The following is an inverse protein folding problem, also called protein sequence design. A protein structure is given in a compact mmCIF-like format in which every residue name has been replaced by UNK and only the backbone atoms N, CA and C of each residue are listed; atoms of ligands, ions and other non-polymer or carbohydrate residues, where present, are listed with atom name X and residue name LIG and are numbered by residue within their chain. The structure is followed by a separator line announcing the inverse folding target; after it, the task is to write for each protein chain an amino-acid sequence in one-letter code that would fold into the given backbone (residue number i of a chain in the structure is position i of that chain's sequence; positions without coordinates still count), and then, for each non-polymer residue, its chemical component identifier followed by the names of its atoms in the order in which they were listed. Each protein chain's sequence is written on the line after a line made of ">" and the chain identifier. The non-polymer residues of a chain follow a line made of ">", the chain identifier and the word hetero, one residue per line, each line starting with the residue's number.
data_IF_047702100595
#
_entry.id   IF_047702100595
#
_cell.length_a   1.000
_cell.length_b   1.000
_cell.length_c   1.000
_cell.angle_alpha   90.00
_cell.angle_beta   90.00
_cell.angle_gamma   90.00
#
_symmetry.space_group_name_H-M   'P 1'
#
loop_
_entity.id
_entity.type
_entity.pdbx_description
1 polymer ?
#
# COMPACT_ATOMS: atom_id res chain seq x y z
N UNK A 1 0.34 15.18 -28.63
CA UNK A 1 -0.09 16.55 -27.65
C UNK A 1 1.40 16.42 -26.82
N UNK A 2 2.12 17.65 -26.54
CA UNK A 2 4.05 17.70 -25.88
C UNK A 2 3.43 17.09 -24.04
N UNK A 3 4.11 16.54 -23.56
CA UNK A 3 3.90 15.93 -22.12
C UNK A 3 4.48 16.93 -21.64
N UNK A 4 5.37 18.03 -21.68
CA UNK A 4 5.68 19.00 -21.19
C UNK A 4 5.29 20.78 -21.85
N UNK A 5 4.97 21.43 -20.29
CA UNK A 5 4.95 22.59 -21.27
C UNK A 5 5.33 24.22 -20.47
N UNK A 6 6.35 23.48 -19.49
CA UNK A 6 7.69 24.50 -18.47
C UNK A 6 6.89 25.68 -18.24
N UNK A 7 5.83 25.45 -18.08
CA UNK A 7 4.68 26.18 -16.96
C UNK A 7 5.40 26.17 -15.94
N UNK A 8 6.04 25.61 -14.98
CA UNK A 8 6.00 25.28 -13.69
C UNK A 8 7.84 25.22 -13.64
N UNK A 9 8.36 25.39 -14.64
CA UNK A 9 9.81 25.66 -14.27
C UNK A 9 10.14 27.02 -13.32
N UNK A 10 9.63 27.73 -12.90
CA UNK A 10 9.64 29.06 -11.80
C UNK A 10 9.45 28.34 -10.74
N UNK A 11 9.81 27.25 -10.58
CA UNK A 11 8.81 26.55 -9.20
C UNK A 11 7.20 26.69 -8.59
N UNK A 12 6.61 26.90 -9.50
CA UNK A 12 4.72 27.24 -9.11
C UNK A 12 4.44 26.12 -9.84
N UNK A 13 2.85 25.58 -9.14
CA UNK A 13 1.89 24.92 -10.10
C UNK A 13 0.92 25.43 -9.81
N UNK A 14 -0.09 24.59 -10.56
CA UNK A 14 -1.52 25.17 -10.32
C UNK A 14 -2.84 23.42 -9.64
N UNK A 15 -3.09 23.99 -8.88
CA UNK A 15 -4.05 22.72 -8.40
C UNK A 15 -5.21 22.90 -9.39
N UNK A 16 -6.51 21.86 -8.60
CA UNK A 16 -7.43 21.63 -9.62
C UNK A 16 -8.11 22.52 -9.56
N UNK A 17 -8.46 23.34 -8.58
CA UNK A 17 -9.23 24.56 -8.12
C UNK A 17 -8.71 25.86 -9.13
N UNK A 18 -7.44 25.53 -10.02
CA UNK A 18 -6.89 26.68 -10.82
C UNK A 18 -5.80 27.62 -9.87
N UNK A 19 -5.68 27.52 -8.65
CA UNK A 19 -5.65 28.24 -8.00
C UNK A 19 -3.79 28.15 -7.95
N UNK A 20 -2.96 28.91 -8.26
CA UNK A 20 -1.42 29.12 -8.26
C UNK A 20 -0.89 28.74 -7.36
N UNK A 21 0.52 28.00 -7.16
CA UNK A 21 0.44 27.68 -5.83
C UNK A 21 2.28 26.98 -6.26
N UNK A 22 2.95 27.37 -5.34
CA UNK A 22 4.25 27.25 -4.63
C UNK A 22 4.78 25.74 -5.03
N UNK A 23 5.33 24.53 -6.00
CA UNK A 23 5.61 23.36 -5.91
C UNK A 23 6.45 22.59 -4.52
N UNK A 24 6.64 23.81 -3.29
CA UNK A 24 6.78 23.37 -1.69
C UNK A 24 5.27 23.56 -0.92
N UNK A 25 4.54 23.97 -1.48
CA UNK A 25 3.31 24.44 -1.07
C UNK A 25 2.71 22.63 -0.24
N UNK A 26 1.98 22.53 1.02
CA UNK A 26 2.12 21.30 1.97
C UNK A 26 1.51 20.37 1.11
N UNK A 27 0.35 21.18 0.45
CA UNK A 27 -0.56 20.25 -0.93
C UNK A 27 0.16 19.75 -1.81
N UNK A 28 1.19 20.10 -1.87
CA UNK A 28 1.77 19.59 -3.44
C UNK A 28 2.81 18.60 -2.63
N UNK A 29 2.96 18.86 -1.56
CA UNK A 29 4.29 18.01 -0.70
C UNK A 29 3.06 16.80 -0.54
N UNK A 30 2.33 16.57 0.00
CA UNK A 30 0.45 15.47 0.13
C UNK A 30 0.62 14.85 -1.26
N UNK A 31 0.73 15.25 -1.90
CA UNK A 31 -0.06 15.07 -3.06
C UNK A 31 1.32 14.09 -3.63
N UNK A 32 2.49 14.69 -4.04
CA UNK A 32 3.84 13.88 -4.03
C UNK A 32 3.62 12.33 -3.24
N UNK A 33 3.72 12.79 -1.99
CA UNK A 33 3.69 11.56 -1.03
C UNK A 33 2.76 10.61 -1.56
N UNK A 34 1.53 10.68 -1.80
CA UNK A 34 0.42 9.85 -2.09
C UNK A 34 0.63 9.11 -3.51
N UNK A 35 1.62 9.96 -4.63
CA UNK A 35 1.79 9.72 -5.33
C UNK A 35 2.50 8.14 -5.65
N UNK A 36 4.06 8.77 -4.99
CA UNK A 36 5.13 7.93 -3.87
C UNK A 36 4.47 6.09 -3.63
N UNK A 37 3.14 6.54 -2.69
CA UNK A 37 2.78 5.51 -2.17
C UNK A 37 1.74 4.71 -3.35
N UNK A 38 1.35 5.49 -4.42
CA UNK A 38 0.26 5.04 -5.54
C UNK A 38 1.19 3.94 -6.49
N UNK A 39 2.74 4.68 -6.57
CA UNK A 39 3.96 3.73 -6.90
C UNK A 39 4.57 2.74 -6.65
N UNK A 40 4.87 2.04 -5.45
CA UNK A 40 4.98 1.47 -4.36
C UNK A 40 4.37 0.42 -4.26
N UNK A 41 2.96 1.15 -4.28
CA UNK A 41 1.26 -0.09 -4.48
C UNK A 41 1.80 -1.22 -5.70
N UNK A 42 2.28 0.19 -6.66
CA UNK A 42 2.32 -0.53 -7.93
C UNK A 42 3.21 -1.18 -7.97
N UNK A 43 4.31 -1.72 -7.55
CA UNK A 43 5.50 -2.60 -7.23
C UNK A 43 5.16 -3.45 -6.29
N UNK A 44 4.38 -3.48 -5.43
CA UNK A 44 4.02 -5.08 -4.88
C UNK A 44 2.67 -5.70 -5.85
N UNK A 45 1.84 -4.92 -6.27
CA UNK A 45 1.04 -5.60 -7.19
C UNK A 45 1.41 -6.38 -8.29
N UNK A 46 2.41 -5.77 -8.45
CA UNK A 46 3.49 -6.96 -9.99
C UNK A 46 3.27 -8.00 -9.54
N UNK A 47 3.92 -8.48 -8.18
CA UNK A 47 3.91 -9.80 -7.48
C UNK A 47 2.95 -10.29 -6.87
N UNK A 48 2.11 -9.37 -6.55
CA UNK A 48 0.49 -10.13 -6.00
C UNK A 48 -0.18 -10.98 -6.78
N UNK A 49 -1.09 -12.04 -5.64
CA UNK A 49 -1.91 -13.03 -6.18
C UNK A 49 -3.09 -12.16 -6.63
N UNK A 50 -3.94 -12.62 -7.24
CA UNK A 50 -5.55 -12.00 -8.12
C UNK A 50 -6.01 -11.08 -6.84
N UNK A 51 -6.50 -11.89 -5.70
CA UNK A 51 -6.87 -10.85 -4.82
C UNK A 51 -6.21 -9.79 -4.45
N UNK A 52 -5.15 -9.79 -3.71
CA UNK A 52 -4.42 -8.68 -3.26
C UNK A 52 -4.27 -7.81 -4.76
N UNK A 53 -4.06 -8.36 -5.84
CA UNK A 53 -4.00 -7.48 -7.11
C UNK A 53 -5.28 -6.67 -7.09
N UNK A 54 -6.50 -6.98 -7.44
CA UNK A 54 -7.72 -6.42 -7.50
C UNK A 54 -7.95 -5.33 -6.12
N UNK A 55 -7.75 -5.83 -4.95
CA UNK A 55 -7.87 -5.08 -4.27
C UNK A 55 -6.75 -3.74 -3.93
N UNK A 56 -5.33 -3.78 -4.18
CA UNK A 56 -4.54 -2.96 -4.44
C UNK A 56 -4.95 -1.93 -5.34
N UNK A 57 -5.49 -2.86 -6.38
CA UNK A 57 -5.78 -1.73 -7.94
C UNK A 57 -7.29 -0.79 -6.92
N UNK A 58 -8.02 -1.35 -6.49
CA UNK A 58 -9.08 -0.74 -5.77
C UNK A 58 -8.25 0.52 -4.90
N UNK A 59 -7.60 -0.05 -4.45
CA UNK A 59 -6.80 1.28 -3.25
C UNK A 59 -6.21 2.71 -4.12
N UNK A 60 -5.48 1.96 -5.28
CA UNK A 60 -4.62 3.10 -5.99
C UNK A 60 -5.44 4.06 -6.70
N UNK A 61 -6.90 3.55 -7.24
CA UNK A 61 -7.96 4.53 -7.60
C UNK A 61 -8.55 5.45 -6.84
N UNK A 62 -8.48 4.67 -5.28
CA UNK A 62 -9.14 5.78 -4.13
C UNK A 62 -8.21 6.51 -3.93
N UNK A 63 -6.76 6.53 -3.92
CA UNK A 63 -5.70 7.03 -3.74
C UNK A 63 -5.92 9.10 -4.72
N UNK A 64 -5.79 8.05 -5.73
CA UNK A 64 -5.97 9.35 -6.73
C UNK A 64 -7.74 10.31 -6.71
N UNK A 65 -8.03 9.67 -6.22
CA UNK A 65 -9.55 10.32 -6.03
C UNK A 65 -9.20 11.14 -4.50
N UNK A 66 -8.69 10.58 -3.29
CA UNK A 66 -8.53 11.57 -2.51
C UNK A 66 -7.20 12.54 -2.81
N UNK A 67 -5.99 12.29 -3.56
CA UNK A 67 -5.46 13.37 -4.00
C UNK A 67 -6.33 14.61 -5.36
N UNK A 68 -7.34 14.21 -5.62
CA UNK A 68 -8.47 14.84 -6.37
C UNK A 68 -9.36 16.30 -5.25
N UNK A 69 -9.79 15.59 -3.55
CA UNK A 69 -9.74 16.12 -2.90
C UNK A 69 -9.48 17.28 -2.39
N UNK A 70 -7.98 16.75 -1.94
CA UNK A 70 -6.77 17.65 -1.59
C UNK A 70 -6.29 18.81 -2.66
N UNK A 71 -6.57 18.74 -3.40
CA UNK A 71 -6.51 19.25 -4.97
C UNK A 71 -7.45 20.61 -5.24
N UNK A 72 -9.15 20.09 -4.86
CA UNK A 72 -9.89 20.91 -4.57
C UNK A 72 -11.21 20.56 -3.72
N UNK A 73 -10.82 20.90 -2.55
CA UNK A 73 -11.22 20.80 -1.53
C UNK A 73 -12.96 21.00 -1.60
N UNK A 74 -13.39 21.93 -1.69
CA UNK A 74 -14.52 22.23 -2.23
C UNK A 74 -15.72 21.85 -2.75
N UNK A 75 -15.11 20.79 -4.26
CA UNK A 75 -15.76 20.01 -4.82
C UNK A 75 -16.51 18.39 -4.09
N UNK A 76 -17.61 18.76 -3.95
CA UNK A 76 -18.42 17.82 -3.35
C UNK A 76 -18.46 16.32 -3.78
N UNK A 77 -17.95 16.33 -5.31
CA UNK A 77 -17.95 14.98 -5.82
C UNK A 77 -16.40 14.21 -5.52
N UNK A 78 -15.49 14.65 -4.60
CA UNK A 78 -14.06 14.48 -4.16
C UNK A 78 -14.37 14.24 -2.61
N UNK A 79 -15.33 14.32 -1.78
CA UNK A 79 -15.77 13.31 -0.39
C UNK A 79 -15.47 12.32 -0.75
N UNK A 80 -14.63 11.71 0.65
CA UNK A 80 -14.40 10.94 0.57
C UNK A 80 -15.66 9.65 1.10
N UNK A 81 -15.85 8.76 0.91
CA UNK A 81 -17.10 7.68 1.47
C UNK A 81 -16.00 6.67 2.57
N UNK A 82 -16.57 6.86 3.70
CA UNK A 82 -16.16 6.20 5.28
C UNK A 82 -16.63 4.69 4.74
N UNK A 83 -17.37 3.96 4.12
CA UNK A 83 -17.55 2.82 3.39
C UNK A 83 -16.05 2.09 3.13
N UNK A 84 -15.21 3.21 2.37
CA UNK A 84 -14.03 2.64 1.80
C UNK A 84 -13.17 2.16 3.38
N UNK A 85 -13.03 2.91 4.11
CA UNK A 85 -12.34 2.18 5.29
C UNK A 85 -12.76 1.69 6.05
N UNK A 86 -14.03 1.00 6.44
CA UNK A 86 -14.62 -0.28 6.85
C UNK A 86 -14.03 -1.45 6.06
N UNK A 87 -14.54 -1.32 5.06
CA UNK A 87 -13.87 -2.32 3.89
C UNK A 87 -12.22 -2.86 3.99
N UNK A 88 -11.68 -2.07 4.06
CA UNK A 88 -9.92 -1.78 4.44
C UNK A 88 -10.09 -2.89 6.12
N UNK A 89 -11.16 -2.19 6.96
CA UNK A 89 -11.15 -3.01 8.55
C UNK A 89 -11.46 -4.20 8.07
N UNK A 90 -12.73 -5.01 7.40
CA UNK A 90 -13.51 -6.38 6.37
C UNK A 90 -11.83 -6.83 6.09
N UNK A 91 -11.42 -6.55 5.07
CA UNK A 91 -9.50 -6.97 4.83
C UNK A 91 -9.05 -7.37 5.39
N UNK A 92 -8.68 -6.58 6.64
CA UNK A 92 -7.89 -6.99 7.58
C UNK A 92 -7.94 -7.69 8.27
N UNK A 93 -9.42 -7.80 9.12
CA UNK A 93 -10.28 -9.26 10.22
C UNK A 93 -9.96 -10.22 9.18
N UNK A 94 -10.14 -10.56 7.84
CA UNK A 94 -10.57 -11.22 7.05
C UNK A 94 -8.65 -12.36 6.35
N UNK A 95 -8.00 -11.48 6.80
CA UNK A 95 -6.32 -11.74 7.03
C UNK A 95 -6.19 -12.20 7.73
N UNK A 96 -6.39 -11.54 9.13
CA UNK A 96 -5.64 -11.80 10.63
C UNK A 96 -6.40 -12.91 10.64
N UNK A 97 -7.39 -13.46 10.40
CA UNK A 97 -7.86 -14.99 10.82
C UNK A 97 -7.84 -16.02 9.93
N UNK A 98 -6.64 -15.66 8.79
CA UNK A 98 -6.50 -16.63 7.70
C UNK A 98 -4.86 -17.34 8.14
N UNK A 99 -4.35 -16.86 9.37
CA UNK A 99 -2.83 -17.52 9.69
C UNK A 99 -2.94 -17.04 11.10
N UNK A 100 -1.70 -18.10 11.72
CA UNK A 100 -1.22 -17.98 13.14
C UNK A 100 -1.10 -16.56 13.37
N UNK A 101 -1.70 -15.77 14.40
CA UNK A 101 -1.52 -14.76 14.88
C UNK A 101 0.26 -14.55 15.39
N UNK A 102 1.02 -13.66 14.74
CA UNK A 102 2.22 -13.54 15.05
C UNK A 102 2.59 -12.75 16.31
N UNK A 103 3.24 -13.64 17.15
CA UNK A 103 3.76 -13.14 18.95
C UNK A 103 4.97 -12.49 18.94
N UNK A 104 5.66 -12.54 17.89
CA UNK A 104 7.17 -12.11 18.05
C UNK A 104 7.48 -10.85 17.47
N UNK A 105 8.31 -9.89 17.59
CA UNK A 105 8.92 -8.68 16.86
C UNK A 105 9.33 -9.57 15.60
N UNK A 106 8.68 -8.84 14.40
CA UNK A 106 8.79 -9.08 13.05
C UNK A 106 9.51 -8.36 12.41
N UNK A 107 10.61 -8.60 11.50
CA UNK A 107 11.76 -8.62 10.66
C UNK A 107 10.95 -7.71 9.39
N UNK A 108 11.09 -7.19 8.72
CA UNK A 108 10.76 -6.88 7.41
C UNK A 108 11.15 -7.63 6.34
N UNK A 109 10.71 -7.90 5.44
CA UNK A 109 10.90 -8.33 4.13
C UNK A 109 10.96 -10.16 4.11
N UNK A 110 10.41 -10.61 5.04
CA UNK A 110 10.51 -12.73 4.51
C UNK A 110 10.46 -12.92 3.19
N UNK A 111 10.00 -12.09 2.26
CA UNK A 111 9.55 -12.27 1.25
C UNK A 111 9.98 -11.47 0.12
N UNK A 112 10.07 -11.34 -1.28
CA UNK A 112 10.40 -9.57 -2.27
C UNK A 112 8.66 -9.15 -2.11
N UNK A 113 7.64 -9.65 -1.63
CA UNK A 113 6.18 -9.28 -1.84
C UNK A 113 5.91 -8.42 -0.69
N UNK A 114 6.45 -9.01 0.23
CA UNK A 114 6.22 -8.55 1.76
C UNK A 114 7.16 -7.04 1.73
N UNK A 115 8.48 -7.28 1.46
CA UNK A 115 8.96 -5.95 1.80
C UNK A 115 8.68 -4.96 1.09
N UNK A 116 7.66 -5.09 -0.49
CA UNK A 116 7.19 -4.08 -0.94
C UNK A 116 6.47 -3.60 -0.33
N UNK A 117 5.22 -4.65 0.24
CA UNK A 117 4.65 -4.26 1.05
C UNK A 117 5.51 -3.38 2.17
N UNK A 118 6.09 -3.59 3.10
CA UNK A 118 6.52 -2.92 4.24
C UNK A 118 6.99 -1.40 3.77
N UNK A 119 7.35 -1.35 2.79
CA UNK A 119 8.17 -0.03 1.83
C UNK A 119 6.72 0.82 1.66
N UNK A 120 5.63 0.29 0.81
CA UNK A 120 4.30 0.99 0.75
C UNK A 120 3.77 1.17 2.21
N UNK A 121 3.65 0.61 3.49
CA UNK A 121 3.17 0.79 4.37
C UNK A 121 3.99 1.87 5.09
N UNK A 122 5.55 2.34 4.98
CA UNK A 122 6.00 3.03 5.51
C UNK A 122 5.85 4.72 4.88
N UNK A 123 5.42 4.44 3.26
CA UNK A 123 4.80 5.57 2.73
C UNK A 123 3.62 6.26 2.76
N UNK A 124 2.62 4.80 3.44
CA UNK A 124 1.42 5.36 3.79
C UNK A 124 1.11 6.11 5.19
N UNK A 125 2.18 5.95 5.81
CA UNK A 125 2.21 6.36 7.56
C UNK A 125 3.13 8.06 7.51
N UNK A 126 4.23 8.06 6.26
CA UNK A 126 4.52 9.51 5.62
C UNK A 126 3.39 10.09 5.29
N UNK A 127 2.70 9.78 4.11
CA UNK A 127 1.34 10.40 3.46
C UNK A 127 0.51 10.93 4.53
N UNK A 128 0.17 10.02 5.80
CA UNK A 128 -0.64 10.45 7.07
C UNK A 128 -0.30 12.06 7.44
N UNK A 129 1.36 11.86 7.76
CA UNK A 129 1.57 12.63 8.54
C UNK A 129 1.84 13.92 8.10
N UNK A 130 1.60 14.15 6.40
CA UNK A 130 1.63 14.85 5.48
C UNK A 130 0.64 15.71 5.55
N UNK A 131 -0.39 14.76 5.94
CA UNK A 131 -1.99 14.95 5.24
C UNK A 131 -2.27 15.59 6.53
N UNK A 132 -2.03 15.54 7.85
CA UNK A 132 -2.01 15.78 9.15
C UNK A 132 -1.35 17.32 8.89
N UNK A 133 -0.57 18.12 8.75
CA UNK A 133 -0.04 19.05 8.49
C UNK A 133 -0.85 20.13 6.80
N UNK A 134 -1.20 19.56 6.36
CA UNK A 134 -2.29 20.24 5.67
C UNK A 134 -3.74 20.20 6.07
N UNK A 135 -4.18 19.50 6.77
CA UNK A 135 -5.58 19.61 7.78
C UNK A 135 -5.60 20.46 8.53
N UNK A 136 -4.13 21.15 9.16
CA UNK A 136 -4.21 22.21 10.12
C UNK A 136 -4.15 23.88 9.63
N UNK A 137 -3.74 23.78 8.11
CA UNK A 137 -3.69 24.81 7.55
C UNK A 137 -4.44 25.23 6.39
N UNK A 138 -5.21 23.91 5.67
CA UNK A 138 -6.15 24.26 4.71
C UNK A 138 -7.86 23.05 5.23
N UNK A 139 -8.71 23.33 4.59
CA UNK A 139 -9.74 22.24 4.51
C UNK A 139 -9.32 21.33 3.94
N UNK A 140 -9.46 19.96 4.50
CA UNK A 140 -9.49 18.61 4.18
C UNK A 140 -9.99 17.35 4.72
N UNK A 141 -10.40 16.54 3.77
CA UNK A 141 -11.58 15.19 4.36
C UNK A 141 -10.95 14.77 5.45
N UNK A 142 -11.69 14.40 6.56
CA UNK A 142 -11.10 13.87 7.86
C UNK A 142 -11.26 12.51 7.40
N UNK A 143 -12.02 12.26 6.69
CA UNK A 143 -12.50 10.51 6.23
C UNK A 143 -11.21 9.70 5.29
N UNK A 144 -10.82 10.63 4.66
CA UNK A 144 -9.23 10.36 3.91
C UNK A 144 -8.44 10.21 4.39
N UNK A 145 -8.22 11.28 5.71
CA UNK A 145 -6.85 10.83 6.63
C UNK A 145 -7.33 9.63 7.03
N UNK A 146 -8.25 9.63 7.97
CA UNK A 146 -8.64 7.80 8.60
C UNK A 146 -8.45 6.85 7.73
N UNK A 147 -8.97 6.97 6.58
CA UNK A 147 -8.42 5.91 5.79
C UNK A 147 -7.15 5.59 5.32
N UNK A 148 -5.96 6.79 5.35
CA UNK A 148 -4.77 6.81 5.06
C UNK A 148 -3.88 5.60 6.21
N UNK A 149 -4.49 6.06 6.98
CA UNK A 149 -4.02 5.34 8.56
C UNK A 149 -4.19 4.24 8.60
N UNK A 150 -5.72 3.50 8.00
CA UNK A 150 -6.16 2.24 8.17
C UNK A 150 -5.34 1.56 7.07
N UNK A 151 -5.18 2.44 5.95
CA UNK A 151 -4.42 1.47 5.13
C UNK A 151 -2.74 0.84 5.33
N UNK A 152 -2.24 1.35 5.79
CA UNK A 152 -0.72 1.37 7.22
C UNK A 152 -1.19 0.28 7.69
N UNK A 153 -2.58 -0.06 8.55
CA UNK A 153 -2.59 -1.34 8.98
C UNK A 153 -2.79 -2.45 7.86
N UNK A 154 -3.77 -2.19 7.13
CA UNK A 154 -3.96 -3.15 6.09
C UNK A 154 -2.49 -3.49 5.52
N UNK A 155 -1.92 -3.04 4.75
CA UNK A 155 -0.61 -2.80 4.22
C UNK A 155 0.32 -3.80 5.13
N UNK A 156 0.49 -3.77 6.68
CA UNK A 156 1.07 -4.47 7.95
C UNK A 156 0.45 -5.86 7.44
N UNK A 157 -0.60 -6.19 8.01
CA UNK A 157 -1.19 -7.14 7.86
C UNK A 157 -0.72 -8.18 6.08
N UNK A 158 -1.08 -7.85 5.23
CA UNK A 158 -0.95 -8.24 4.05
C UNK A 158 0.93 -8.83 4.09
N UNK A 159 1.49 -7.82 4.58
CA UNK A 159 3.20 -8.07 4.39
C UNK A 159 3.25 -9.81 5.61
N UNK A 160 2.60 -9.50 6.56
CA UNK A 160 2.68 -10.77 7.09
C UNK A 160 2.08 -11.53 6.73
N UNK A 161 0.81 -11.77 5.84
CA UNK A 161 0.10 -12.77 5.34
C UNK A 161 1.56 -13.33 4.31
N UNK A 162 2.17 -12.78 3.56
CA UNK A 162 3.05 -12.80 2.63
C UNK A 162 4.39 -13.55 2.97
N UNK A 163 4.99 -13.04 4.41
CA UNK A 163 5.82 -13.41 5.24
C UNK A 163 5.51 -15.16 5.61
N UNK A 164 4.28 -15.19 5.54
CA UNK A 164 3.94 -16.57 6.47
C UNK A 164 3.55 -17.63 5.28
N UNK A 165 3.29 -17.18 4.21
CA UNK A 165 3.09 -18.20 2.77
C UNK A 165 4.62 -18.22 2.30
N UNK A 166 5.19 -17.62 2.00
CA UNK A 166 6.61 -17.84 1.66
C UNK A 166 7.15 -18.93 2.75
N UNK A 167 7.43 -18.75 4.10
CA UNK A 167 8.41 -19.44 4.83
C UNK A 167 7.04 -21.16 4.51
N UNK A 168 5.85 -21.15 4.57
CA UNK A 168 5.18 -22.22 4.33
C UNK A 168 5.63 -22.96 3.15
N UNK A 169 5.77 -22.13 1.86
CA UNK A 169 5.95 -22.96 1.05
C UNK A 169 7.32 -23.67 1.19
N UNK A 170 8.03 -22.74 1.86
CA UNK A 170 9.98 -22.85 2.04
C UNK A 170 10.09 -24.59 2.67
N UNK A 171 8.89 -24.69 3.73
CA UNK A 171 9.00 -25.34 4.77
C UNK A 171 8.19 -26.94 3.95
N UNK A 172 7.54 -26.83 3.09
CA UNK A 172 6.91 -27.99 2.25
C UNK A 172 8.04 -28.41 1.25
N UNK A 173 8.78 -27.26 0.63
CA UNK A 173 9.76 -27.66 -0.68
C UNK A 173 10.74 -28.74 0.48
N UNK A 174 11.50 -28.26 1.41
CA UNK A 174 12.31 -28.52 2.49
C UNK A 174 11.33 -30.35 2.77
N UNK A 175 9.99 -30.55 2.65
CA UNK A 175 9.83 -31.70 3.21
C UNK A 175 9.93 -32.42 1.68
N UNK A 176 9.08 -32.36 0.95
CA UNK A 176 9.58 -33.28 -0.27
C UNK A 176 10.73 -33.42 -0.63
N UNK A 177 11.98 -32.60 -0.44
CA UNK A 177 13.39 -32.98 -0.88
C UNK A 177 13.45 -34.13 0.13
N UNK A 178 13.47 -34.16 1.95
CA UNK A 178 13.84 -35.07 2.68
C UNK A 178 12.70 -36.70 2.34
N UNK A 179 11.62 -36.33 1.79
CA UNK A 179 11.09 -37.47 1.47
C UNK A 179 11.56 -38.48 0.25
N UNK A 180 11.88 -37.19 -0.82
CA UNK A 180 12.71 -38.21 -2.11
C UNK A 180 14.01 -38.65 -1.98
N UNK A 181 14.62 -37.84 -0.78
CA UNK A 181 15.85 -38.57 -0.80
C UNK A 181 15.99 -39.91 0.22
N UNK A 182 15.16 -39.65 1.63
CA UNK A 182 14.69 -40.88 2.12
C UNK A 182 14.38 -42.18 1.19
N UNK A 183 13.59 -42.12 0.13
CA UNK A 183 12.93 -43.14 -1.00
C UNK A 183 13.71 -43.81 -1.67
N UNK A 184 15.29 -42.59 -2.23
CA UNK A 184 16.14 -43.34 -3.20
C UNK A 184 16.97 -43.70 -2.43
N UNK A 185 17.20 -43.55 -1.05
CA UNK A 185 18.49 -44.42 0.05
C UNK A 185 17.49 -45.78 0.75
N UNK A 186 16.69 -45.80 0.33
CA UNK A 186 15.72 -47.01 0.78
C UNK A 186 15.72 -47.85 -0.55
N UNK A 187 15.40 -47.40 -1.64
CA UNK A 187 16.00 -48.42 -3.41
C UNK A 187 17.00 -49.30 -3.54
N UNK A 188 17.93 -48.24 -2.75
CA UNK A 188 19.42 -48.69 -2.66
C UNK A 188 19.71 -49.89 -2.00
N UNK A 189 19.21 -50.15 -1.12
CA UNK A 189 19.45 -51.25 0.30
C UNK A 189 18.84 -52.76 0.00
N UNK A 190 18.19 -52.64 -1.10
CA UNK A 190 17.60 -53.89 -1.65
C UNK A 190 17.76 -54.50 -3.13
N UNK A 191 19.18 -53.80 -3.37
CA UNK A 191 19.86 -55.07 -4.29
C UNK A 191 21.00 -55.28 -3.68
#
# INVERSE_FOLDING_TARGET
>A
MKIYTRKGDNGRTSLLDGKSVLKTDDRIELLGTIDELNSHLGMAKVLAGDDLRREITHIQRLLMGIMSGIADPMKREYRFDEKETEKLEDWIDRIEDSFPRIKDFVLYGGCEESARLDVARAVARRAERRFRTVAQKYVADKKAMQYLNRLADYLYICARYEDYKAENIRKDGIRQEVIRDVMKHAGERNT
#
